data_IF_835076835505
#
_entry.id   IF_835076835505
#
_cell.length_a   1.000
_cell.length_b   1.000
_cell.length_c   1.000
_cell.angle_alpha   90.00
_cell.angle_beta   90.00
_cell.angle_gamma   90.00
#
_symmetry.space_group_name_H-M   'P 1'
#
loop_
_entity.id
_entity.type
_entity.pdbx_description
1 polymer ?
#
# COMPACT_ATOMS: atom_id res chain seq x y z
N UNK A 1 12.03 -23.39 3.08
CA UNK A 1 13.12 -21.93 2.80
C UNK A 1 12.77 -21.01 1.47
N UNK A 2 12.66 -19.82 1.87
CA UNK A 2 12.40 -18.67 0.77
C UNK A 2 13.42 -18.64 -0.55
N UNK A 3 13.47 -19.25 -2.04
CA UNK A 3 14.72 -18.32 -2.55
C UNK A 3 14.89 -16.99 -2.34
N UNK A 4 16.00 -16.81 -3.10
CA UNK A 4 16.77 -15.67 -2.12
C UNK A 4 16.33 -14.60 -3.72
N UNK A 5 15.61 -13.31 -3.24
CA UNK A 5 15.50 -12.53 -4.23
C UNK A 5 16.34 -11.17 -4.10
N UNK A 6 15.66 -11.03 -5.45
CA UNK A 6 17.12 -9.61 -5.53
C UNK A 6 16.66 -8.64 -5.24
N UNK A 7 17.46 -7.08 -4.52
CA UNK A 7 17.21 -6.58 -3.66
C UNK A 7 16.19 -5.54 -4.63
N UNK A 8 15.79 -5.67 -5.87
CA UNK A 8 14.76 -4.54 -6.33
C UNK A 8 13.07 -5.60 -6.07
N UNK A 9 13.04 -6.55 -6.01
CA UNK A 9 12.13 -7.45 -5.87
C UNK A 9 11.77 -6.86 -4.67
N UNK A 10 12.83 -7.31 -2.91
CA UNK A 10 12.69 -7.25 -1.88
C UNK A 10 12.27 -5.96 -1.67
N UNK A 11 12.69 -4.51 -2.54
CA UNK A 11 12.27 -3.40 -1.92
C UNK A 11 11.08 -3.33 -2.42
N UNK A 12 10.58 -3.64 -3.74
CA UNK A 12 9.18 -3.61 -3.97
C UNK A 12 8.31 -4.59 -3.26
N UNK A 13 8.23 -5.58 -2.21
CA UNK A 13 8.40 -6.19 -1.39
C UNK A 13 8.03 -5.69 -0.21
N UNK A 14 8.68 -4.75 0.20
CA UNK A 14 8.68 -4.10 1.58
C UNK A 14 7.59 -2.73 1.68
N UNK A 15 7.70 -2.27 0.25
CA UNK A 15 7.11 -0.98 0.00
C UNK A 15 5.96 -1.93 -0.12
N UNK A 16 4.77 -2.76 -0.44
CA UNK A 16 3.87 -3.12 -0.54
C UNK A 16 3.10 -3.34 0.85
N UNK A 17 4.16 -4.65 1.23
CA UNK A 17 3.86 -4.51 2.95
C UNK A 17 3.77 -3.50 4.17
N UNK A 18 4.16 -2.60 3.13
CA UNK A 18 4.06 -1.54 4.63
C UNK A 18 2.85 -0.13 3.93
N UNK A 19 2.64 -0.50 2.56
CA UNK A 19 1.13 0.25 2.27
C UNK A 19 0.09 -1.00 2.88
N UNK A 20 0.37 -2.05 3.15
CA UNK A 20 -0.78 -2.88 3.46
C UNK A 20 -1.08 -3.05 5.37
N UNK A 21 0.09 -3.18 6.14
CA UNK A 21 0.14 -2.90 7.35
C UNK A 21 0.53 -1.56 8.14
N UNK A 22 0.98 -0.44 7.14
CA UNK A 22 1.55 0.77 7.76
C UNK A 22 2.77 1.04 8.46
N UNK A 23 3.18 -0.04 9.13
CA UNK A 23 4.32 0.04 9.90
C UNK A 23 5.19 -1.46 9.92
N UNK A 24 6.19 -1.49 10.49
CA UNK A 24 7.19 -2.41 10.67
C UNK A 24 7.98 -2.36 11.90
N UNK A 25 9.47 -2.96 11.40
CA UNK A 25 10.58 -2.41 12.32
C UNK A 25 11.63 -2.91 11.67
N UNK A 26 13.01 -2.71 11.27
CA UNK A 26 13.75 -3.05 10.69
C UNK A 26 14.30 -4.34 11.41
N UNK A 27 14.52 -4.98 12.36
CA UNK A 27 14.20 -6.20 12.95
C UNK A 27 13.76 -6.82 11.96
N UNK A 28 12.21 -7.07 12.39
CA UNK A 28 11.55 -7.79 11.51
C UNK A 28 11.15 -7.92 10.06
N UNK A 29 11.82 -6.85 9.11
CA UNK A 29 11.86 -6.93 7.85
C UNK A 29 13.03 -7.79 7.70
N UNK A 30 14.05 -7.56 8.06
CA UNK A 30 15.69 -8.21 8.38
C UNK A 30 15.40 -9.86 8.73
N UNK A 31 14.38 -9.84 9.35
CA UNK A 31 13.96 -11.70 9.72
C UNK A 31 12.90 -11.86 8.33
N UNK A 32 12.65 -11.54 8.25
CA UNK A 32 11.45 -11.74 7.12
C UNK A 32 12.31 -11.83 5.76
N UNK A 33 13.35 -11.45 5.53
CA UNK A 33 13.64 -11.42 4.70
C UNK A 33 15.15 -12.18 4.46
N UNK A 34 15.94 -12.78 5.24
CA UNK A 34 16.92 -12.72 5.66
C UNK A 34 18.03 -12.29 5.16
N UNK A 35 18.34 -10.87 5.54
CA UNK A 35 19.14 -10.24 5.60
C UNK A 35 19.96 -9.67 6.80
N UNK A 36 20.53 -8.62 6.63
CA UNK A 36 21.20 -7.91 8.07
C UNK A 36 20.21 -6.73 7.86
N UNK A 37 20.02 -6.17 9.03
CA UNK A 37 19.26 -5.11 9.31
C UNK A 37 20.20 -3.89 8.45
N UNK A 38 21.02 -3.32 8.60
CA UNK A 38 21.74 -2.63 7.60
C UNK A 38 21.32 -2.70 6.39
N UNK A 39 20.89 -3.76 5.53
CA UNK A 39 20.48 -3.73 4.68
C UNK A 39 19.36 -3.57 4.49
N UNK A 40 18.37 -3.89 5.21
CA UNK A 40 17.13 -3.41 5.56
C UNK A 40 16.95 -1.93 5.42
N UNK A 41 17.90 -1.21 6.46
CA UNK A 41 17.81 0.15 6.52
C UNK A 41 18.07 0.73 5.05
N UNK A 42 19.53 0.49 4.36
CA UNK A 42 19.32 0.88 3.14
C UNK A 42 18.14 0.66 1.97
N UNK A 43 17.59 -0.40 2.12
CA UNK A 43 16.10 -0.54 1.28
C UNK A 43 15.47 -0.16 1.76
N UNK A 44 14.92 1.01 3.25
CA UNK A 44 13.82 1.81 3.30
C UNK A 44 14.46 3.03 3.06
N UNK A 45 16.12 3.60 3.14
CA UNK A 45 16.22 4.79 2.65
C UNK A 45 15.81 4.96 1.24
N UNK A 46 16.24 4.19 0.18
CA UNK A 46 15.92 3.53 -0.99
C UNK A 46 14.74 4.18 -1.56
N UNK A 47 13.86 3.82 -0.60
CA UNK A 47 12.36 3.77 -0.88
C UNK A 47 11.88 5.22 -0.72
N UNK A 48 12.81 5.63 0.69
CA UNK A 48 11.76 7.14 1.26
C UNK A 48 12.10 8.13 0.23
N UNK A 49 13.19 8.09 -0.92
CA UNK A 49 12.81 8.46 -2.06
C UNK A 49 11.62 9.18 -3.04
N UNK A 50 11.13 8.00 -2.76
CA UNK A 50 9.56 7.75 -3.74
C UNK A 50 8.34 7.68 -2.52
N UNK A 51 8.09 7.39 -1.89
CA UNK A 51 7.27 7.12 -0.99
C UNK A 51 7.37 7.85 0.20
N UNK A 52 6.34 8.32 1.04
CA UNK A 52 6.59 9.16 2.34
C UNK A 52 6.75 7.98 3.34
N UNK A 53 7.62 7.20 3.51
CA UNK A 53 8.40 6.16 4.80
C UNK A 53 8.89 6.99 5.77
N UNK A 54 9.07 6.30 6.95
CA UNK A 54 9.52 7.24 7.65
C UNK A 54 10.12 6.88 9.35
N UNK A 55 11.57 6.75 9.77
CA UNK A 55 11.41 5.88 10.75
C UNK A 55 11.19 6.60 12.07
N UNK A 56 11.16 5.57 13.30
CA UNK A 56 11.46 6.44 14.83
C UNK A 56 12.06 5.25 15.14
N UNK A 57 12.62 6.02 16.22
CA UNK A 57 13.55 5.60 17.56
C UNK A 57 12.51 5.10 18.74
N UNK A 58 13.46 4.20 19.68
CA UNK A 58 12.74 4.04 20.92
C UNK A 58 11.68 2.75 21.04
N UNK A 59 10.45 2.96 22.04
CA UNK A 59 9.94 1.93 22.29
C UNK A 59 8.77 1.50 21.02
N UNK A 60 8.46 2.76 20.75
CA UNK A 60 7.10 2.69 20.00
C UNK A 60 7.24 3.18 18.46
N UNK A 61 9.05 2.90 18.33
CA UNK A 61 9.35 3.28 17.06
C UNK A 61 9.13 2.24 15.89
N UNK A 62 10.01 2.18 14.91
CA UNK A 62 9.96 1.10 14.00
C UNK A 62 10.00 2.11 12.18
N UNK A 63 9.44 1.45 11.34
CA UNK A 63 9.19 1.86 9.54
C UNK A 63 7.74 2.13 9.69
N UNK A 64 7.46 3.23 9.30
CA UNK A 64 6.69 3.45 8.86
C UNK A 64 5.77 4.21 7.68
N UNK A 65 4.54 4.35 7.34
CA UNK A 65 4.12 4.80 5.70
C UNK A 65 3.25 6.05 5.90
N UNK A 66 2.95 7.15 5.88
CA UNK A 66 2.52 8.21 5.88
C UNK A 66 1.13 7.71 5.47
N UNK A 67 -0.01 7.48 5.88
CA UNK A 67 -1.66 7.10 5.47
C UNK A 67 -2.03 7.59 4.43
N UNK A 68 -1.63 8.76 3.91
CA UNK A 68 -2.45 9.15 2.70
C UNK A 68 -2.11 9.02 1.78
N UNK A 69 -0.92 7.79 1.63
CA UNK A 69 0.34 7.76 0.51
C UNK A 69 -0.56 6.20 -0.28
N UNK A 70 -1.24 6.07 0.57
CA UNK A 70 -1.51 4.70 -0.01
C UNK A 70 -3.02 4.86 -1.09
N UNK A 71 -3.87 5.80 -0.74
CA UNK A 71 -4.77 6.20 -1.82
C UNK A 71 -3.92 6.62 -3.01
N UNK A 72 -2.96 7.88 -2.87
CA UNK A 72 -2.22 8.23 -4.02
C UNK A 72 -1.47 7.08 -5.12
N UNK A 73 -1.18 6.26 -4.02
CA UNK A 73 -0.15 5.46 -4.89
C UNK A 73 -1.26 4.45 -5.41
N UNK A 74 -2.45 3.92 -5.10
CA UNK A 74 -2.85 2.92 -5.82
C UNK A 74 -4.34 3.55 -7.00
N UNK A 75 -4.35 5.04 -6.61
CA UNK A 75 -5.90 5.42 -7.04
C UNK A 75 -7.38 4.86 -7.03
N UNK A 76 -7.47 5.27 -5.94
CA UNK A 76 -8.36 4.52 -5.32
C UNK A 76 -9.60 5.80 -5.37
N UNK A 77 -10.91 5.17 -5.85
CA UNK A 77 -12.00 6.21 -5.54
C UNK A 77 -11.80 6.28 -4.21
N UNK A 78 -12.23 7.49 -3.85
CA UNK A 78 -12.57 8.22 -2.39
C UNK A 78 -13.87 7.69 -2.52
N UNK A 79 -14.51 7.66 -0.82
CA UNK A 79 -15.84 7.37 -0.47
C UNK A 79 -16.77 7.94 -1.07
N UNK A 80 -16.59 9.46 -1.02
CA UNK A 80 -17.52 10.47 -2.04
C UNK A 80 -17.95 10.20 -3.21
N UNK A 81 -16.48 9.81 -3.86
CA UNK A 81 -16.33 9.39 -5.39
C UNK A 81 -17.04 8.32 -5.79
N UNK A 82 -17.18 7.29 -5.02
CA UNK A 82 -17.95 6.25 -5.16
C UNK A 82 -19.10 6.31 -4.69
N UNK A 83 -19.56 6.81 -3.62
CA UNK A 83 -21.36 6.91 -3.07
C UNK A 83 -22.14 8.19 -4.77
N UNK A 84 -21.26 8.95 -5.12
CA UNK A 84 -21.57 9.97 -6.05
C UNK A 84 -22.03 9.01 -7.10
N UNK A 85 -20.74 7.91 -7.91
CA UNK A 85 -20.94 6.97 -8.91
C UNK A 85 -22.24 5.94 -8.51
N UNK A 86 -22.51 5.73 -6.95
CA UNK A 86 -23.66 4.64 -7.08
C UNK A 86 -24.84 5.60 -7.23
N UNK A 87 -24.93 6.72 -7.06
CA UNK A 87 -26.05 7.48 -7.23
C UNK A 87 -26.29 7.50 -8.81
N UNK A 88 -25.88 8.55 -9.08
CA UNK A 88 -25.75 8.32 -10.52
C UNK A 88 -26.08 6.71 -11.23
N UNK A 89 -25.30 5.93 -11.21
CA UNK A 89 -26.00 4.90 -11.40
C UNK A 89 -27.06 3.95 -11.49
N UNK A 90 -28.25 4.77 -10.30
CA UNK A 90 -29.48 4.22 -10.49
C UNK A 90 -30.44 5.17 -11.36
N UNK A 91 -29.82 6.22 -11.97
CA UNK A 91 -30.42 6.98 -12.97
C UNK A 91 -30.07 6.64 -14.76
N UNK A 92 -29.14 5.41 -15.03
CA UNK A 92 -28.60 4.98 -16.18
C UNK A 92 -29.13 4.20 -16.47
N UNK A 93 -29.32 4.22 -17.79
CA UNK A 93 -29.77 2.57 -18.51
C UNK A 93 -29.12 1.81 -18.54
N UNK A 94 -29.32 0.65 -18.66
CA UNK A 94 -28.48 -0.59 -18.21
C UNK A 94 -27.39 -0.62 -19.17
N UNK A 95 -26.61 -0.56 -20.16
CA UNK A 95 -25.76 -0.55 -20.37
C UNK A 95 -24.62 0.50 -20.11
N UNK A 96 -24.76 1.74 -19.66
CA UNK A 96 -24.54 2.61 -18.90
C UNK A 96 -24.16 2.02 -17.54
N UNK A 97 -25.06 1.44 -16.98
CA UNK A 97 -24.91 1.22 -15.40
C UNK A 97 -23.69 0.20 -15.32
N UNK A 98 -23.02 -1.00 -16.24
CA UNK A 98 -22.72 -1.60 -16.55
C UNK A 98 -21.17 -1.08 -16.56
N UNK A 99 -21.00 0.06 -17.45
CA UNK A 99 -19.50 0.60 -17.11
C UNK A 99 -19.83 1.77 -16.39
N UNK A 100 -20.07 2.16 -15.64
CA UNK A 100 -20.47 2.92 -13.95
C UNK A 100 -19.99 1.60 -13.11
N UNK A 101 -20.84 0.50 -13.16
CA UNK A 101 -20.36 -0.50 -12.29
C UNK A 101 -18.59 -1.40 -12.31
N UNK A 102 -18.16 -1.42 -13.69
CA UNK A 102 -16.79 -1.66 -14.12
C UNK A 102 -15.32 -0.72 -13.31
N UNK A 103 -16.54 0.65 -13.38
CA UNK A 103 -14.93 1.77 -12.32
C UNK A 103 -15.26 1.54 -11.30
N UNK A 104 -16.81 1.36 -11.05
CA UNK A 104 -16.21 1.09 -9.13
C UNK A 104 -15.65 0.25 -8.92
N UNK A 105 -15.76 -1.27 -9.51
CA UNK A 105 -15.31 -2.35 -9.30
C UNK A 105 -13.40 -2.77 -9.72
N UNK A 106 -13.14 -1.65 -10.11
CA UNK A 106 -11.55 -1.29 -10.90
C UNK A 106 -11.13 -0.46 -9.64
N UNK A 107 -11.61 0.57 -9.20
CA UNK A 107 -11.14 1.41 -8.64
C UNK A 107 -11.90 1.75 -7.33
N UNK A 108 -12.45 0.54 -6.52
CA UNK A 108 -12.72 1.08 -4.96
C UNK A 108 -11.77 0.93 -4.15
N UNK A 109 -11.78 1.52 -3.31
CA UNK A 109 -10.52 0.76 -2.07
C UNK A 109 -10.44 -1.11 -1.81
N UNK A 110 -9.87 -1.35 -1.68
CA UNK A 110 -9.91 -2.88 -0.72
C UNK A 110 -10.66 -2.68 0.23
N UNK A 111 -11.54 -3.76 0.80
CA UNK A 111 -12.24 -3.82 1.93
C UNK A 111 -11.02 -4.49 2.90
N UNK A 112 -11.10 -3.57 4.05
CA UNK A 112 -10.15 -4.31 4.81
C UNK A 112 -10.27 -5.34 5.71
N UNK A 113 -10.47 -6.71 5.55
CA UNK A 113 -10.86 -7.35 6.28
C UNK A 113 -10.25 -7.65 7.81
N UNK A 114 -10.87 -6.80 8.58
CA UNK A 114 -10.92 -6.58 10.10
C UNK A 114 -11.01 -7.60 11.27
#
# INVERSE_FOLDING_TARGET
MKDKITAFERRIEILFFLTKQRKSSIVELAKNYSVCQKTVYNDIMFLSRYAPIYTKSGINGGVFLIDDYRNSMFLYLSCDEEALLYRIMATLPLSEKNIVANIINKYSQPKTAT
#
